data_IF_333319671208
#
_entry.id   IF_333319671208
#
_cell.length_a   1.000
_cell.length_b   1.000
_cell.length_c   1.000
_cell.angle_alpha   90.00
_cell.angle_beta   90.00
_cell.angle_gamma   90.00
#
_symmetry.space_group_name_H-M   'P 1'
#
loop_
_entity.id
_entity.type
_entity.pdbx_description
1 polymer ?
#
# COMPACT_ATOMS: atom_id res chain seq x y z
N UNK A 1 -19.38 22.63 1.56
CA UNK A 1 -19.08 21.77 0.27
C UNK A 1 -17.67 21.41 0.91
N UNK A 2 -17.69 20.38 1.38
CA UNK A 2 -16.36 19.72 1.17
C UNK A 2 -15.21 18.78 0.66
N UNK A 3 -14.67 19.78 -0.15
CA UNK A 3 -13.52 18.92 -1.26
C UNK A 3 -13.03 17.80 -0.54
N UNK A 4 -13.29 16.80 0.13
CA UNK A 4 -12.45 15.87 0.20
C UNK A 4 -12.21 14.99 -1.02
N UNK A 5 -11.97 15.27 -1.83
CA UNK A 5 -11.73 14.37 -3.07
C UNK A 5 -12.10 13.07 -2.50
N UNK A 6 -12.75 11.97 -3.40
CA UNK A 6 -12.87 10.63 -2.77
C UNK A 6 -11.90 9.88 -3.26
N UNK A 7 -10.66 9.13 -2.56
CA UNK A 7 -9.30 8.37 -3.12
C UNK A 7 -10.14 7.48 -2.74
N UNK A 8 -9.41 7.06 -3.81
CA UNK A 8 -10.00 5.27 -4.77
C UNK A 8 -9.01 4.51 -3.68
N UNK A 9 -8.10 4.55 -3.67
CA UNK A 9 -7.00 3.32 -3.14
C UNK A 9 -7.06 3.43 -1.49
N UNK A 10 -6.95 4.48 -1.16
CA UNK A 10 -6.58 4.94 0.34
C UNK A 10 -7.55 5.50 0.98
N UNK A 11 -7.68 4.87 2.47
CA UNK A 11 -8.78 5.77 3.67
C UNK A 11 -7.85 6.29 4.60
N UNK A 12 -7.59 7.86 4.45
CA UNK A 12 -7.15 8.73 5.63
C UNK A 12 -8.22 8.64 6.98
N UNK A 13 -9.27 7.94 7.05
CA UNK A 13 -9.86 7.75 8.27
C UNK A 13 -8.97 7.27 9.60
N UNK A 14 -8.57 6.33 9.46
CA UNK A 14 -7.51 5.59 10.53
C UNK A 14 -6.42 6.73 10.72
N UNK A 15 -5.93 7.26 10.29
CA UNK A 15 -4.83 8.10 10.30
C UNK A 15 -4.84 9.79 10.44
N UNK A 16 -6.50 10.29 10.30
CA UNK A 16 -6.92 11.39 11.17
C UNK A 16 -7.30 11.19 12.58
N UNK A 17 -7.69 9.98 13.34
CA UNK A 17 -8.30 9.32 14.11
C UNK A 17 -6.80 9.13 15.06
N UNK A 18 -5.88 8.35 14.47
CA UNK A 18 -4.61 7.98 15.00
C UNK A 18 -3.81 9.99 15.28
N UNK A 19 -3.45 10.30 14.18
CA UNK A 19 -3.63 12.00 14.09
C UNK A 19 -3.91 12.78 15.04
N UNK A 20 -5.09 12.90 15.78
CA UNK A 20 -5.98 13.38 16.58
C UNK A 20 -6.35 14.97 15.69
N UNK A 21 -6.37 15.04 14.67
CA UNK A 21 -6.47 15.93 13.96
C UNK A 21 -5.00 16.77 13.63
N UNK A 22 -4.38 16.26 14.45
CA UNK A 22 -2.60 17.17 14.18
C UNK A 22 -2.13 17.30 13.11
N UNK A 23 -2.71 18.42 12.12
CA UNK A 23 -1.92 18.24 10.85
C UNK A 23 -0.46 18.08 10.72
N UNK A 24 0.42 18.40 11.64
CA UNK A 24 1.71 17.92 11.37
C UNK A 24 2.24 16.59 11.55
N UNK A 25 1.45 16.06 12.60
CA UNK A 25 1.53 14.47 12.63
C UNK A 25 0.90 13.77 11.60
N UNK A 26 -0.31 14.13 10.80
CA UNK A 26 -0.41 13.50 9.96
C UNK A 26 0.05 14.05 8.35
N UNK A 27 0.89 14.96 8.77
CA UNK A 27 1.75 15.32 7.35
C UNK A 27 3.17 13.76 7.27
N UNK A 28 3.34 14.20 8.54
CA UNK A 28 4.75 13.29 8.81
C UNK A 28 4.37 12.12 8.85
N UNK A 29 3.32 11.46 8.75
CA UNK A 29 3.20 9.85 8.22
C UNK A 29 3.07 9.80 7.05
N UNK A 30 2.38 10.91 5.98
CA UNK A 30 1.66 10.91 4.58
C UNK A 30 3.58 11.05 4.17
N UNK A 31 4.32 11.89 4.62
CA UNK A 31 5.85 11.83 4.18
C UNK A 31 6.40 10.50 4.24
N UNK A 32 6.51 9.76 5.52
CA UNK A 32 6.67 8.49 5.58
C UNK A 32 6.52 7.57 4.70
N UNK A 33 4.83 7.29 4.28
CA UNK A 33 4.40 6.75 3.36
C UNK A 33 5.15 6.96 1.87
N UNK A 34 5.39 7.97 1.27
CA UNK A 34 6.28 8.53 0.21
C UNK A 34 7.22 7.58 -0.04
N UNK A 35 8.08 7.94 1.13
CA UNK A 35 9.37 7.01 1.00
C UNK A 35 9.16 5.90 0.94
N UNK A 36 8.80 5.20 1.58
CA UNK A 36 8.51 3.69 1.94
C UNK A 36 7.97 2.85 0.50
N UNK A 37 6.85 3.09 0.24
CA UNK A 37 6.33 2.42 -0.76
C UNK A 37 7.05 2.35 -2.29
N UNK A 38 7.62 3.30 -3.01
CA UNK A 38 8.21 3.12 -3.97
C UNK A 38 9.41 2.24 -3.71
N UNK A 39 10.18 2.17 -2.80
CA UNK A 39 11.42 0.79 -2.38
C UNK A 39 10.89 -0.59 -2.37
N UNK A 40 9.25 -0.86 -1.81
CA UNK A 40 8.91 -1.74 -1.33
C UNK A 40 8.01 -2.31 -2.49
N UNK A 41 7.57 -1.63 -3.42
CA UNK A 41 6.71 -1.71 -5.15
C UNK A 41 8.12 -2.49 -5.64
N UNK A 42 9.27 -1.82 -5.72
CA UNK A 42 10.65 -2.02 -6.59
C UNK A 42 11.27 -3.39 -5.92
N UNK A 43 10.92 -3.53 -4.38
CA UNK A 43 11.11 -5.02 -3.76
C UNK A 43 10.09 -6.09 -4.36
N UNK A 44 9.47 -6.14 -4.55
CA UNK A 44 7.89 -7.40 -4.88
C UNK A 44 8.43 -7.63 -6.66
N UNK A 45 8.54 -5.84 -7.56
CA UNK A 45 8.58 -6.35 -9.03
C UNK A 45 9.85 -7.36 -9.19
N UNK A 46 11.35 -7.10 -8.32
CA UNK A 46 12.24 -8.02 -8.01
C UNK A 46 12.29 -8.91 -8.07
N UNK A 47 11.26 -9.39 -6.53
CA UNK A 47 11.28 -10.91 -6.28
C UNK A 47 10.12 -11.56 -7.08
N UNK A 48 9.32 -10.66 -7.85
CA UNK A 48 8.64 -11.51 -9.09
C UNK A 48 8.96 -11.97 -10.42
N UNK A 49 10.22 -11.01 -10.89
CA UNK A 49 11.17 -11.58 -11.62
C UNK A 49 11.91 -12.10 -11.26
N UNK A 50 13.02 -12.58 -9.91
CA UNK A 50 13.14 -13.46 -9.26
C UNK A 50 12.25 -14.99 -9.24
N UNK A 51 10.60 -14.91 -9.62
CA UNK A 51 10.29 -16.22 -9.35
C UNK A 51 10.21 -16.34 -7.95
N UNK A 52 10.80 -15.49 -7.00
CA UNK A 52 10.60 -16.14 -5.85
C UNK A 52 9.51 -15.83 -4.69
N UNK A 53 8.89 -16.72 -4.70
CA UNK A 53 7.51 -16.57 -4.18
C UNK A 53 7.97 -16.72 -2.36
N UNK A 54 8.69 -17.09 -1.61
CA UNK A 54 8.80 -17.16 -0.47
C UNK A 54 9.84 -15.30 0.13
N UNK A 55 9.99 -14.57 -1.12
CA UNK A 55 10.73 -13.18 -1.06
C UNK A 55 8.91 -12.20 -1.06
N UNK A 56 8.56 -12.94 -1.63
CA UNK A 56 6.67 -11.94 -1.81
C UNK A 56 6.83 -12.32 -1.30
N UNK A 57 5.83 -13.65 0.03
CA UNK A 57 5.04 -13.51 0.57
C UNK A 57 5.79 -12.73 2.02
N UNK A 58 7.20 -12.81 2.09
CA UNK A 58 8.18 -11.79 3.53
C UNK A 58 7.35 -10.88 3.39
N UNK A 59 7.91 -10.21 2.09
CA UNK A 59 7.80 -8.76 1.89
C UNK A 59 6.33 -7.83 2.33
N UNK A 60 5.20 -9.26 1.70
CA UNK A 60 3.84 -8.87 1.80
C UNK A 60 3.30 -8.66 3.26
N UNK A 61 4.01 -9.72 4.03
CA UNK A 61 3.57 -10.28 5.35
C UNK A 61 3.69 -8.85 6.29
N UNK A 62 5.24 -8.54 6.11
CA UNK A 62 6.02 -7.05 7.10
C UNK A 62 4.95 -6.01 6.45
N UNK A 63 4.83 -5.66 5.49
CA UNK A 63 4.15 -4.72 4.73
C UNK A 63 2.46 -4.43 5.10
N UNK A 64 2.16 -5.57 5.17
CA UNK A 64 0.57 -5.83 5.50
C UNK A 64 0.07 -4.97 6.57
N UNK A 65 0.78 -4.68 8.02
CA UNK A 65 0.12 -3.92 8.73
C UNK A 65 0.38 -2.40 8.48
N UNK A 66 1.16 -1.57 7.31
CA UNK A 66 1.77 -0.46 6.99
C UNK A 66 0.57 -0.09 6.20
N UNK A 67 -0.36 -0.90 5.60
CA UNK A 67 -1.21 -0.98 4.52
C UNK A 67 -2.52 -0.66 4.72
N UNK A 68 -2.14 -1.63 5.86
CA UNK A 68 -3.90 -1.31 6.64
C UNK A 68 -3.75 -0.05 7.77
N UNK A 69 -2.83 -0.03 8.08
CA UNK A 69 -2.99 1.85 9.10
C UNK A 69 -3.28 2.88 7.95
N UNK A 70 -2.27 2.81 6.71
CA UNK A 70 -2.86 3.72 5.57
C UNK A 70 -4.21 3.55 4.88
N UNK A 71 -5.20 2.16 5.72
CA UNK A 71 -6.26 2.38 4.67
C UNK A 71 -6.40 1.63 3.65
N UNK A 72 -5.32 1.33 3.11
CA UNK A 72 -5.44 0.51 1.48
C UNK A 72 -6.71 -0.71 1.83
N UNK A 73 -7.30 -0.13 0.54
CA UNK A 73 -8.77 -0.50 0.63
C UNK A 73 -8.42 -2.77 -0.19
N UNK A 74 -9.01 -3.47 0.28
CA UNK A 74 -9.46 -4.54 0.12
C UNK A 74 -7.82 -5.25 -0.20
N UNK A 75 -6.54 -4.46 0.45
CA UNK A 75 -5.07 -5.55 0.23
C UNK A 75 -5.01 -6.41 1.01
N UNK A 76 -5.92 -6.48 2.75
CA UNK A 76 -5.69 -7.39 3.07
C UNK A 76 -6.61 -9.21 2.73
N UNK A 77 -7.21 -9.04 1.83
CA UNK A 77 -7.94 -9.72 1.35
C UNK A 77 -6.82 -10.58 0.25
N UNK A 78 -6.47 -10.11 -0.28
CA UNK A 78 -5.57 -10.11 -1.56
C UNK A 78 -4.18 -10.77 -0.72
N UNK A 79 -3.18 -9.83 0.44
CA UNK A 79 -1.97 -10.34 1.22
C UNK A 79 -2.27 -11.44 1.77
N UNK A 80 -3.49 -11.77 2.51
CA UNK A 80 -3.74 -13.13 3.01
C UNK A 80 -3.96 -13.95 2.22
N UNK A 81 -4.78 -14.40 1.20
CA UNK A 81 -4.69 -14.92 0.25
C UNK A 81 -3.16 -15.41 -0.38
N UNK A 82 -2.47 -14.45 -0.49
CA UNK A 82 -0.99 -14.83 -1.11
C UNK A 82 -0.37 -15.72 -0.03
N UNK A 83 -0.44 -14.94 1.16
CA UNK A 83 0.42 -15.73 2.14
C UNK A 83 0.11 -17.62 2.35
N UNK A 84 -1.46 -17.70 2.34
CA UNK A 84 -1.83 -18.81 2.30
C UNK A 84 -2.01 -19.96 0.76
N UNK A 85 -1.60 -19.08 -0.37
CA UNK A 85 -1.91 -20.25 -1.70
C UNK A 85 -0.21 -19.85 -2.35
N UNK A 86 0.52 -18.90 -1.31
CA UNK A 86 1.69 -18.75 -2.35
C UNK A 86 2.72 -20.03 -3.22
N UNK A 87 2.82 -21.28 -2.57
CA UNK A 87 3.46 -22.51 -2.82
C UNK A 87 2.25 -23.31 -3.37
N UNK A 88 1.34 -23.53 -3.43
CA UNK A 88 0.03 -24.18 -4.53
C UNK A 88 -0.59 -23.62 -5.91
N UNK A 89 0.06 -22.13 -5.53
CA UNK A 89 -1.10 -21.05 -6.63
C UNK A 89 -0.22 -20.83 -8.11
N UNK A 90 -0.68 -21.01 -9.49
CA UNK A 90 0.16 -21.04 -10.46
C UNK A 90 0.95 -19.72 -10.84
N UNK A 91 2.13 -19.51 -11.35
CA UNK A 91 3.08 -18.38 -11.70
C UNK A 91 2.21 -16.99 -12.11
N UNK A 92 1.49 -17.66 -13.43
CA UNK A 92 0.49 -16.63 -13.35
C UNK A 92 -0.53 -16.03 -12.28
N UNK A 93 -1.12 -16.87 -11.68
CA UNK A 93 -1.79 -16.48 -10.82
C UNK A 93 -1.35 -15.39 -10.02
N UNK A 94 0.00 -15.76 -9.51
CA UNK A 94 0.85 -14.96 -8.25
C UNK A 94 1.70 -13.35 -9.24
N UNK A 95 1.55 -13.59 -10.68
CA UNK A 95 1.73 -12.59 -11.14
C UNK A 95 0.72 -11.32 -11.27
N UNK A 96 -0.50 -11.86 -11.47
CA UNK A 96 -1.48 -11.38 -11.09
C UNK A 96 -2.13 -10.64 -10.25
N UNK A 97 -2.15 -11.24 -9.09
CA UNK A 97 -2.14 -11.03 -7.67
C UNK A 97 -1.21 -9.68 -7.28
N UNK A 98 0.09 -10.37 -7.43
CA UNK A 98 1.31 -9.27 -7.24
C UNK A 98 0.96 -8.07 -7.82
N UNK A 99 0.92 -8.50 -9.34
CA UNK A 99 0.21 -6.82 -10.13
C UNK A 99 -0.82 -6.04 -9.58
N UNK A 100 -1.47 -6.65 -9.25
CA UNK A 100 -2.37 -5.85 -8.61
C UNK A 100 -2.05 -5.41 -7.07
N UNK A 101 -1.53 -5.45 -6.56
CA UNK A 101 -0.98 -5.19 -5.21
C UNK A 101 -0.24 -3.98 -5.55
N UNK A 102 0.57 -3.54 -6.77
CA UNK A 102 1.66 -2.83 -6.96
C UNK A 102 1.12 -1.88 -7.69
N UNK A 103 0.14 -2.14 -8.41
CA UNK A 103 -1.15 -0.97 -8.83
C UNK A 103 -1.56 -0.03 -7.78
N UNK A 104 -2.50 -0.82 -7.13
CA UNK A 104 -2.84 -0.51 -5.73
C UNK A 104 -2.13 0.66 -5.07
N UNK A 105 -1.06 0.37 -4.58
CA UNK A 105 0.56 0.60 -3.69
C UNK A 105 0.75 2.02 -4.54
N UNK A 106 1.12 1.59 -6.30
CA UNK A 106 1.18 2.51 -6.68
C UNK A 106 0.11 4.06 -6.72
N UNK A 107 -1.44 3.79 -6.65
CA UNK A 107 -2.16 4.31 -7.05
C UNK A 107 -2.13 5.27 -6.31
N UNK A 108 -1.94 4.66 -4.35
CA UNK A 108 -2.28 4.93 -3.27
C UNK A 108 -0.95 5.90 -3.29
N UNK A 109 -0.09 5.81 -3.55
CA UNK A 109 1.33 6.62 -3.55
C UNK A 109 0.80 7.85 -4.22
N UNK A 110 0.40 8.07 -5.78
CA UNK A 110 -0.53 9.30 -6.48
C UNK A 110 -1.28 10.22 -5.62
N UNK A 111 -2.15 9.24 -5.12
CA UNK A 111 -3.44 9.97 -4.00
C UNK A 111 -3.25 10.70 -2.77
N UNK A 112 -1.57 10.40 -1.98
CA UNK A 112 -0.88 10.36 -0.89
C UNK A 112 -0.44 11.86 -1.42
N UNK A 113 0.42 11.80 -2.64
CA UNK A 113 1.23 12.90 -2.81
C UNK A 113 0.31 14.12 -3.17
N UNK A 114 -0.59 14.04 -3.91
CA UNK A 114 -1.56 15.13 -4.45
C UNK A 114 -2.09 15.48 -3.20
N UNK A 115 -2.76 14.70 -1.94
CA UNK A 115 -3.04 15.19 -1.02
C UNK A 115 -1.76 16.47 -0.01
N UNK A 116 -0.55 15.79 -0.16
CA UNK A 116 0.23 16.26 0.52
C UNK A 116 0.67 17.77 -0.29
N UNK A 117 0.74 17.36 -1.82
CA UNK A 117 0.24 19.23 -2.33
C UNK A 117 -0.53 20.20 -2.71
N UNK A 118 -1.65 19.20 -2.07
CA UNK A 118 -2.74 20.16 -1.85
C UNK A 118 -3.18 21.28 -0.12
N UNK A 119 -2.22 19.93 0.84
CA UNK A 119 -3.24 20.45 1.99
C UNK A 119 -1.71 20.60 3.07
N UNK A 120 -0.26 20.55 2.15
CA UNK A 120 0.71 21.54 3.21
C UNK A 120 1.99 21.77 2.06
N UNK A 121 1.57 22.02 1.01
CA UNK A 121 2.69 22.75 0.12
C UNK A 121 1.92 24.14 -0.16
#
# INVERSE_FOLDING_TARGET
MNADGKMTYIDLTNLKAISRDDSARMHKYLVQFEHLIPERTHQLEKALTDQNRLRIRQILHKMSPQLQFFGIQNIMVTVQRLEFEYETMSLLELEQLVNEIIVKLQGALFEVSEYIRLHFK
#
